data_IF_197201253387
#
_entry.id   IF_197201253387
#
_cell.length_a   1.000
_cell.length_b   1.000
_cell.length_c   1.000
_cell.angle_alpha   90.00
_cell.angle_beta   90.00
_cell.angle_gamma   90.00
#
_symmetry.space_group_name_H-M   'P 1'
#
loop_
_entity.id
_entity.type
_entity.pdbx_description
1 polymer ?
#
# COMPACT_ATOMS: atom_id res chain seq x y z
N UNK A 1 -10.41 -15.80 -6.27
CA UNK A 1 -10.97 -14.44 -6.88
C UNK A 1 -10.70 -13.41 -5.62
N UNK A 2 -9.27 -12.69 -6.39
CA UNK A 2 -8.43 -12.06 -5.23
C UNK A 2 -8.66 -10.61 -5.16
N UNK A 3 -9.44 -9.90 -4.18
CA UNK A 3 -9.68 -8.72 -3.65
C UNK A 3 -8.34 -8.21 -2.80
N UNK A 4 -7.42 -7.72 -3.62
CA UNK A 4 -5.91 -7.00 -2.80
C UNK A 4 -6.95 -5.61 -2.43
N UNK A 5 -7.08 -5.28 -1.16
CA UNK A 5 -7.30 -4.32 -0.16
C UNK A 5 -5.86 -3.49 -0.31
N UNK A 6 -5.52 -2.08 -0.92
CA UNK A 6 -4.65 -1.58 -0.02
C UNK A 6 -4.66 -0.12 0.10
N UNK A 7 -4.88 0.10 1.53
CA UNK A 7 -5.34 1.44 2.30
C UNK A 7 -4.31 2.03 2.01
N UNK A 8 -4.76 3.32 1.25
CA UNK A 8 -3.57 4.42 1.79
C UNK A 8 -3.87 5.43 2.95
N UNK A 9 -3.46 5.73 3.74
CA UNK A 9 -3.74 6.99 4.80
C UNK A 9 -2.92 7.92 5.01
N UNK A 10 -3.19 9.27 4.64
CA UNK A 10 -2.82 10.37 4.53
C UNK A 10 -3.05 11.20 5.72
N UNK A 11 -2.03 11.61 6.17
CA UNK A 11 -1.83 12.75 7.74
C UNK A 11 -1.85 11.68 8.99
N UNK A 12 -1.74 12.86 9.46
CA UNK A 12 -1.92 11.74 11.49
C UNK A 12 -3.04 11.11 11.96
N UNK A 13 -2.75 10.59 12.89
CA UNK A 13 -4.01 9.80 13.46
C UNK A 13 -5.48 10.47 13.64
N UNK A 14 -5.78 11.86 14.05
CA UNK A 14 -6.35 12.88 14.32
C UNK A 14 -7.40 13.31 13.11
N UNK A 15 -6.86 13.10 11.98
CA UNK A 15 -7.78 13.61 10.51
C UNK A 15 -7.17 12.55 9.85
N UNK A 16 -7.16 11.11 9.78
CA UNK A 16 -6.65 10.34 8.74
C UNK A 16 -7.92 10.04 7.41
N UNK A 17 -7.24 10.38 6.58
CA UNK A 17 -7.85 10.03 5.13
C UNK A 17 -7.89 8.60 4.82
N UNK A 18 -8.80 7.91 4.42
CA UNK A 18 -8.31 6.73 3.65
C UNK A 18 -9.06 6.59 2.33
N UNK A 19 -8.19 5.87 1.83
CA UNK A 19 -8.43 5.41 0.47
C UNK A 19 -8.18 3.79 0.27
N UNK A 20 -9.48 3.25 -0.33
CA UNK A 20 -8.82 1.64 -0.69
C UNK A 20 -9.40 1.50 -1.80
N UNK A 21 -8.14 0.59 -2.55
CA UNK A 21 -8.25 0.37 -3.65
C UNK A 21 -8.66 -1.20 -3.96
N UNK A 22 -9.37 -1.45 -4.90
CA UNK A 22 -10.14 -2.87 -4.99
C UNK A 22 -9.77 -3.23 -6.65
N UNK A 23 -9.78 -4.32 -6.74
CA UNK A 23 -9.78 -4.85 -8.01
C UNK A 23 -9.02 -6.20 -7.87
N UNK A 24 -9.24 -6.72 -9.41
CA UNK A 24 -8.70 -8.48 -9.85
C UNK A 24 -6.79 -8.41 -10.03
N UNK A 25 -6.15 -9.62 -9.26
CA UNK A 25 -4.81 -9.60 -9.08
C UNK A 25 -4.55 -9.23 -10.70
N UNK A 26 -3.32 -8.27 -11.15
CA UNK A 26 -3.11 -8.28 -12.32
C UNK A 26 -3.27 -6.71 -13.27
N UNK A 27 -4.22 -6.06 -12.31
CA UNK A 27 -5.63 -4.90 -13.09
C UNK A 27 -4.36 -3.44 -13.04
N UNK A 28 -3.08 -3.28 -12.65
CA UNK A 28 -2.40 -2.21 -12.46
C UNK A 28 -2.50 -1.78 -11.12
N UNK A 29 -3.18 -2.24 -10.17
CA UNK A 29 -3.16 -1.79 -8.82
C UNK A 29 -2.05 -1.37 -8.10
N UNK A 30 -1.03 -2.28 -7.84
CA UNK A 30 0.28 -2.19 -7.29
C UNK A 30 0.83 -0.71 -8.11
N UNK A 31 0.97 -0.45 -9.74
CA UNK A 31 1.29 0.42 -10.32
C UNK A 31 0.45 1.69 -9.99
N UNK A 32 -1.03 1.57 -9.62
CA UNK A 32 -1.67 3.22 -9.49
C UNK A 32 -1.32 3.25 -8.06
N UNK A 33 -1.14 2.24 -6.77
CA UNK A 33 -0.73 3.31 -5.74
C UNK A 33 0.93 3.64 -5.58
N UNK A 34 1.80 3.09 -6.34
CA UNK A 34 3.40 3.63 -6.35
C UNK A 34 2.68 4.87 -6.74
N UNK A 35 2.54 5.38 -7.74
CA UNK A 35 2.15 6.12 -8.67
C UNK A 35 1.35 7.25 -7.85
N UNK A 36 0.68 6.76 -6.53
CA UNK A 36 -0.09 7.77 -5.57
C UNK A 36 0.20 8.13 -4.61
N UNK A 37 1.34 6.75 -4.22
CA UNK A 37 2.32 6.94 -2.86
C UNK A 37 3.86 8.00 -3.19
N UNK A 38 4.27 8.05 -4.74
CA UNK A 38 5.32 9.40 -5.35
C UNK A 38 4.41 10.36 -4.87
N UNK A 39 3.20 10.62 -5.65
CA UNK A 39 2.44 12.20 -5.58
C UNK A 39 2.85 12.64 -4.71
N UNK A 40 1.75 11.56 -3.61
CA UNK A 40 1.32 12.45 -2.33
C UNK A 40 2.04 12.41 -1.25
N UNK A 41 3.21 11.83 -1.16
CA UNK A 41 4.92 12.47 -0.60
C UNK A 41 5.41 12.95 -1.65
N UNK A 42 5.61 13.78 -2.57
CA UNK A 42 6.25 14.76 -3.04
C UNK A 42 5.27 15.76 -2.81
N UNK A 43 4.17 15.70 -2.81
CA UNK A 43 3.33 16.79 -2.03
C UNK A 43 3.31 17.77 -0.71
N UNK A 44 4.34 16.65 0.11
CA UNK A 44 4.53 16.83 1.67
C UNK A 44 3.71 16.30 2.87
N UNK A 45 2.69 15.37 2.04
CA UNK A 45 2.10 14.26 2.64
C UNK A 45 2.75 13.06 3.53
N UNK A 46 2.41 12.86 4.64
CA UNK A 46 2.77 11.86 5.08
C UNK A 46 1.85 10.42 5.11
N UNK A 47 1.98 9.54 4.53
CA UNK A 47 1.27 8.37 3.21
C UNK A 47 2.19 7.50 3.98
N UNK A 48 0.83 6.31 4.18
CA UNK A 48 0.71 4.77 5.13
C UNK A 48 0.26 3.82 3.75
N UNK A 49 0.89 2.91 3.57
CA UNK A 49 0.13 1.90 2.71
C UNK A 49 -0.20 -0.02 3.55
N UNK A 50 -1.07 -0.41 3.26
CA UNK A 50 -1.24 -1.58 3.76
C UNK A 50 -2.03 -2.73 2.94
N UNK A 51 -1.05 -3.51 2.68
CA UNK A 51 -1.79 -4.54 1.95
C UNK A 51 -2.40 -5.73 2.43
N UNK A 52 -3.89 -6.18 2.14
CA UNK A 52 -4.30 -7.53 2.68
C UNK A 52 -3.89 -8.47 1.20
N UNK A 53 -3.54 -10.16 2.09
CA UNK A 53 -2.96 -10.71 1.50
C UNK A 53 -3.05 -12.28 1.83
N UNK A 54 -3.27 -13.42 1.20
CA UNK A 54 -3.74 -14.50 1.97
C UNK A 54 -1.94 -15.53 1.98
N UNK A 55 -1.17 -14.60 1.37
CA UNK A 55 0.08 -15.72 1.09
C UNK A 55 1.30 -14.74 2.35
N UNK A 56 1.88 -15.81 3.09
CA UNK A 56 3.19 -15.31 3.72
C UNK A 56 3.67 -14.33 2.85
N UNK A 57 3.97 -13.13 3.17
CA UNK A 57 5.07 -12.52 2.14
C UNK A 57 6.07 -12.02 2.97
N UNK A 58 7.53 -12.09 2.90
CA UNK A 58 8.61 -11.76 3.20
C UNK A 58 8.49 -10.22 2.83
N UNK A 59 8.90 -9.12 4.13
CA UNK A 59 8.72 -7.70 3.58
C UNK A 59 10.08 -7.62 3.20
N UNK A 60 9.47 -6.01 2.27
CA UNK A 60 10.82 -5.51 1.62
C UNK A 60 11.62 -5.88 0.46
N UNK A 61 11.27 -7.30 0.24
CA UNK A 61 12.22 -8.21 -1.04
C UNK A 61 11.77 -7.08 -1.95
N UNK A 62 13.13 -7.16 -3.05
CA UNK A 62 12.92 -6.20 -4.24
C UNK A 62 12.14 -6.53 -5.60
N UNK A 63 11.06 -5.99 -5.97
CA UNK A 63 10.02 -6.42 -7.03
C UNK A 63 8.46 -6.80 -6.28
N UNK A 64 8.60 -6.69 -4.78
CA UNK A 64 7.34 -7.44 -4.12
C UNK A 64 6.58 -5.84 -4.09
N UNK A 65 5.51 -5.86 -3.74
CA UNK A 65 4.41 -4.92 -3.52
C UNK A 65 4.91 -3.85 -2.28
N UNK A 66 5.34 -4.31 -1.54
CA UNK A 66 5.87 -3.67 0.24
C UNK A 66 6.90 -3.27 -0.46
N UNK A 67 7.70 -3.63 -1.35
CA UNK A 67 9.06 -2.86 -1.22
C UNK A 67 8.76 -1.98 -2.34
N UNK A 68 8.11 -2.01 -3.30
CA UNK A 68 7.66 -1.06 -4.27
C UNK A 68 7.18 0.19 -3.53
N UNK A 69 5.78 -0.18 -2.83
CA UNK A 69 5.50 1.19 -1.62
C UNK A 69 6.17 1.81 -0.82
N UNK A 70 7.39 1.03 -0.58
CA UNK A 70 8.36 1.81 0.32
C UNK A 70 9.07 2.89 -0.44
N UNK A 71 9.80 2.20 -1.51
CA UNK A 71 10.70 3.24 -2.69
C UNK A 71 9.87 4.21 -2.74
N UNK A 72 8.33 4.13 -3.53
CA UNK A 72 7.51 5.10 -3.37
C UNK A 72 7.63 6.09 -2.48
N UNK A 73 8.37 6.39 -1.37
CA UNK A 73 7.77 6.83 -0.18
C UNK A 73 7.17 6.96 1.25
N UNK A 74 6.47 5.98 0.92
CA UNK A 74 5.48 5.18 1.86
C UNK A 74 6.31 5.12 3.37
N UNK A 75 5.58 6.01 4.69
CA UNK A 75 6.48 6.14 5.52
C UNK A 75 6.00 4.95 6.73
N UNK A 76 5.16 3.85 6.50
CA UNK A 76 4.80 2.99 6.81
C UNK A 76 4.27 2.08 5.58
N UNK A 77 5.21 0.69 6.04
CA UNK A 77 4.11 -0.05 4.89
C UNK A 77 3.61 -1.14 5.70
N UNK A 78 2.78 -1.61 5.75
CA UNK A 78 1.91 -2.91 6.14
C UNK A 78 1.69 -3.69 5.63
N UNK A 79 1.91 -5.19 6.16
CA UNK A 79 1.15 -6.34 5.04
C UNK A 79 -0.13 -7.41 6.50
N UNK A 80 -0.92 -6.97 6.41
CA UNK A 80 -2.00 -7.87 7.01
C UNK A 80 -2.10 -9.34 5.93
N UNK A 81 -1.96 -10.14 7.03
CA UNK A 81 -2.26 -11.51 6.13
C UNK A 81 -3.36 -12.32 7.29
N UNK A 82 -4.46 -13.56 6.42
CA UNK A 82 -4.81 -14.27 7.07
C UNK A 82 -4.05 -15.18 7.79
N UNK A 83 -3.22 -15.19 8.97
CA UNK A 83 -2.45 -16.58 9.88
C UNK A 83 -3.37 -16.43 10.77
N UNK A 84 -4.36 -17.24 10.89
CA UNK A 84 -5.01 -17.70 11.97
C UNK A 84 -4.82 -19.11 11.88
#
# INVERSE_FOLDING_TARGET
MTLELVLIAVNDLKTMKRLHLIGRKNHGKTRLIVDLVEELTSRGLRVGTIKHTHHRHELDTPGKDSYQHRTAGAAVVGILSRSM
#
